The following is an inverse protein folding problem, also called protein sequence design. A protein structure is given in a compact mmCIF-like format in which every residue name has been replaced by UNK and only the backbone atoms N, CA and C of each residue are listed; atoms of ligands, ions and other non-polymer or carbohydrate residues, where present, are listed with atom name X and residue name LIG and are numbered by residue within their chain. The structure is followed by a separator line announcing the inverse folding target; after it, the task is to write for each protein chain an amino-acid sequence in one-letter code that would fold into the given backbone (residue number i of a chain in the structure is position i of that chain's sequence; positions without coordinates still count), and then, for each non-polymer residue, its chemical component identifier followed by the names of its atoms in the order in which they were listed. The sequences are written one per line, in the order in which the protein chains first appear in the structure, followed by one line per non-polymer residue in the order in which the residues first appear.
data_IF_314886451973
#
_entry.id   IF_314886451973
#
_cell.length_a   1.000
_cell.length_b   1.000
_cell.length_c   1.000
_cell.angle_alpha   90.00
_cell.angle_beta   90.00
_cell.angle_gamma   90.00
#
_symmetry.space_group_name_H-M   'P 1'
#
loop_
_entity.id
_entity.type
_entity.pdbx_description
1 polymer ?
#
# COMPACT_ATOMS: atom_id res chain seq x y z
N UNK A 1 18.00 2.43 -13.14
CA UNK A 1 17.28 3.41 -11.98
C UNK A 1 16.05 4.17 -12.37
N UNK A 2 16.35 4.96 -13.35
CA UNK A 2 15.56 5.55 -14.01
C UNK A 2 13.70 4.93 -14.42
N UNK A 3 13.68 3.63 -14.57
CA UNK A 3 12.34 3.50 -15.03
C UNK A 3 11.90 3.02 -13.62
N UNK A 4 12.04 3.13 -12.54
CA UNK A 4 11.65 2.57 -11.10
C UNK A 4 10.72 4.03 -10.73
N UNK A 5 11.64 5.07 -10.53
CA UNK A 5 11.01 6.61 -10.31
C UNK A 5 10.15 7.26 -11.58
N UNK A 6 10.13 7.11 -12.82
CA UNK A 6 9.26 7.01 -13.42
C UNK A 6 7.81 6.76 -13.41
N UNK A 7 7.28 4.93 -12.84
CA UNK A 7 6.54 4.35 -12.47
C UNK A 7 6.36 4.71 -11.18
N UNK A 8 6.67 5.27 -10.63
CA UNK A 8 6.18 5.69 -8.62
C UNK A 8 5.56 6.73 -9.49
N UNK A 9 6.13 7.97 -9.86
CA UNK A 9 6.03 8.96 -10.39
C UNK A 9 4.36 9.03 -11.09
N UNK A 10 3.95 7.61 -12.39
CA UNK A 10 2.69 7.31 -12.95
C UNK A 10 1.83 6.57 -11.85
N UNK A 11 2.12 5.38 -10.67
CA UNK A 11 1.23 5.32 -9.75
C UNK A 11 0.86 6.73 -8.94
N UNK A 12 1.44 7.69 -8.55
CA UNK A 12 0.91 8.88 -7.75
C UNK A 12 0.08 9.86 -8.68
N UNK A 13 0.40 9.97 -9.80
CA UNK A 13 -0.58 10.73 -10.43
C UNK A 13 -2.13 9.84 -11.30
N UNK A 14 -2.07 8.13 -11.38
CA UNK A 14 -3.16 7.76 -11.34
C UNK A 14 -3.85 8.02 -9.85
N UNK A 15 -3.11 7.61 -8.39
CA UNK A 15 -4.05 7.66 -7.57
C UNK A 15 -4.34 9.10 -7.38
N UNK A 16 -3.98 9.99 -7.47
CA UNK A 16 -4.34 11.75 -7.63
C UNK A 16 -5.75 11.97 -8.26
N UNK A 17 -5.34 11.08 -9.25
CA UNK A 17 -6.31 11.52 -9.92
C UNK A 17 -7.95 11.32 -9.33
N UNK A 18 -7.28 9.44 -9.28
CA UNK A 18 -9.02 8.67 -8.56
C UNK A 18 -9.22 9.37 -7.53
N UNK A 19 -8.42 10.11 -6.66
CA UNK A 19 -8.67 10.85 -5.18
C UNK A 19 -9.03 11.88 -5.40
N UNK A 20 -9.06 12.70 -6.96
CA UNK A 20 -9.86 13.77 -6.72
C UNK A 20 -11.41 13.66 -7.38
N UNK A 21 -11.86 12.71 -7.30
CA UNK A 21 -13.45 12.20 -7.45
C UNK A 21 -13.61 12.14 -6.42
N UNK A 22 -15.13 13.03 -6.16
CA UNK A 22 -15.92 13.10 -4.84
C UNK A 22 -16.07 11.52 -4.10
N UNK A 23 -15.82 11.28 -2.94
CA UNK A 23 -15.70 10.28 -2.58
C UNK A 23 -15.05 9.53 -2.62
N UNK A 24 -14.29 9.50 -3.03
CA UNK A 24 -12.65 8.17 -3.17
C UNK A 24 -11.18 8.70 -2.68
N UNK A 25 -11.17 8.19 -1.19
CA UNK A 25 -10.14 8.13 -0.49
C UNK A 25 -9.42 7.34 -1.08
N UNK A 26 -7.89 7.56 -0.43
CA UNK A 26 -6.56 6.59 -1.36
C UNK A 26 -6.52 5.32 -0.93
N UNK A 27 -7.15 4.65 0.42
CA UNK A 27 -7.50 3.08 0.10
C UNK A 27 -8.47 2.96 -0.97
N UNK A 28 -9.43 3.55 -1.12
CA UNK A 28 -10.67 2.86 -2.25
C UNK A 28 -9.73 3.17 -3.46
N UNK A 29 -9.15 4.23 -3.75
CA UNK A 29 -8.06 4.21 -5.14
C UNK A 29 -7.24 3.54 -5.20
N UNK A 30 -6.54 2.80 -4.13
CA UNK A 30 -5.60 1.65 -4.30
C UNK A 30 -6.05 0.32 -4.13
N UNK A 31 -7.33 0.18 -3.85
CA UNK A 31 -8.08 -1.16 -4.34
C UNK A 31 -8.65 -0.88 -5.71
N UNK A 32 -9.16 0.09 -6.27
CA UNK A 32 -9.41 0.18 -7.79
C UNK A 32 -8.45 0.04 -8.69
N UNK A 33 -7.01 0.60 -8.29
CA UNK A 33 -5.73 0.01 -8.86
C UNK A 33 -5.42 -1.33 -8.79
N UNK A 34 -5.42 -2.55 -7.67
CA UNK A 34 -5.06 -3.53 -7.52
C UNK A 34 -6.04 -4.02 -8.19
N UNK A 35 -7.49 -3.94 -8.26
CA UNK A 35 -8.58 -4.88 -9.37
C UNK A 35 -8.07 -4.76 -10.40
N UNK A 36 -7.32 -3.65 -11.24
CA UNK A 36 -6.71 -3.57 -12.81
C UNK A 36 -5.51 -4.36 -12.08
N UNK A 37 -4.44 -4.02 -11.77
CA UNK A 37 -3.54 -5.00 -11.93
C UNK A 37 -2.78 -5.27 -10.58
N UNK A 38 -3.45 -6.16 -9.90
CA UNK A 38 -2.31 -7.09 -8.88
C UNK A 38 -0.96 -7.44 -9.04
N UNK A 39 -1.10 -7.15 -9.62
CA UNK A 39 0.34 -8.21 -10.27
C UNK A 39 1.42 -6.98 -9.20
N UNK A 40 1.41 -5.58 -9.70
CA UNK A 40 2.01 -4.18 -9.18
C UNK A 40 0.93 -2.96 -8.26
N UNK A 41 0.21 -3.70 -7.97
CA UNK A 41 -0.52 -2.70 -6.36
C UNK A 41 -0.96 -3.81 -6.05
N UNK A 42 -1.01 -3.44 -4.43
CA UNK A 42 -1.73 -3.81 -3.46
C UNK A 42 -2.81 -2.72 -2.87
N UNK A 43 -4.07 -3.30 -2.01
CA UNK A 43 -4.48 -2.15 -1.43
C UNK A 43 -4.19 -1.80 0.21
N UNK A 44 -3.95 -0.48 -0.04
CA UNK A 44 -3.43 -0.11 1.61
C UNK A 44 -4.64 0.50 2.32
N UNK A 45 -4.20 0.44 3.84
CA UNK A 45 -5.50 0.48 4.52
C UNK A 45 -4.59 0.86 5.97
N UNK A 46 -4.62 1.15 6.91
CA UNK A 46 -4.52 1.49 8.25
C UNK A 46 -3.54 -0.06 8.68
N UNK A 47 -4.02 -1.24 8.69
CA UNK A 47 -3.55 -2.30 8.89
C UNK A 47 -2.26 -2.81 8.37
N UNK A 48 -2.16 -2.49 7.08
CA UNK A 48 -0.90 -2.49 6.26
C UNK A 48 0.01 -1.92 6.61
N UNK A 49 -0.48 -0.51 6.96
CA UNK A 49 0.94 0.37 7.61
C UNK A 49 1.50 0.09 9.14
N UNK A 50 0.39 0.12 9.75
CA UNK A 50 0.36 -0.49 11.01
C UNK A 50 1.53 -1.82 11.12
N UNK A 51 1.33 -2.71 10.02
CA UNK A 51 2.31 -4.38 9.83
C UNK A 51 3.71 -3.93 9.58
N UNK A 52 3.77 -2.52 8.72
CA UNK A 52 4.95 -2.07 8.09
C UNK A 52 5.69 -1.59 9.26
N UNK A 53 4.46 -0.44 10.32
CA UNK A 53 5.29 0.21 11.52
C UNK A 53 6.06 -0.85 11.98
N UNK A 54 5.59 -1.78 12.39
CA UNK A 54 6.00 -2.89 13.63
C UNK A 54 6.94 -3.52 13.01
N UNK A 55 7.11 -3.43 11.37
CA UNK A 55 8.39 -4.49 11.10
C UNK A 55 9.29 -3.48 10.56
N UNK A 56 9.50 -2.09 10.98
CA UNK A 56 10.61 -1.05 11.27
C UNK A 56 10.25 -0.31 10.15
N UNK A 57 9.86 -0.48 9.46
CA UNK A 57 9.63 0.49 7.62
C UNK A 57 9.30 1.77 7.78
N UNK A 58 8.71 1.92 9.14
CA UNK A 58 8.18 3.52 9.03
C UNK A 58 8.59 3.86 10.32
N UNK A 59 8.90 5.34 11.13
CA UNK A 59 9.12 5.79 11.81
C UNK A 59 7.71 5.89 12.86
N UNK A 60 6.55 6.13 12.40
CA UNK A 60 5.34 6.83 12.58
C UNK A 60 4.16 6.07 12.61
N UNK A 61 3.28 5.92 13.33
CA UNK A 61 1.95 5.04 12.89
C UNK A 61 0.92 5.99 12.66
N UNK A 62 -0.02 5.91 11.62
CA UNK A 62 -0.63 6.47 10.94
C UNK A 62 -2.06 5.81 10.14
N UNK A 63 -2.95 6.56 10.54
CA UNK A 63 -4.43 6.11 9.99
C UNK A 63 -4.85 7.22 8.85
N UNK A 64 -4.32 7.92 8.31
CA UNK A 64 -4.81 8.82 7.29
C UNK A 64 -3.74 8.59 5.90
N UNK A 65 -4.07 8.68 5.03
CA UNK A 65 -3.17 8.23 3.62
C UNK A 65 -3.76 9.29 3.16
N UNK A 66 -2.35 10.00 2.30
CA UNK A 66 -2.61 10.35 0.81
C UNK A 66 -1.82 9.93 -0.09
N UNK A 67 -1.79 9.75 -0.96
CA UNK A 67 -1.22 9.50 -2.59
C UNK A 67 0.42 9.07 -2.48
N UNK A 68 1.40 10.03 -1.62
CA UNK A 68 2.62 9.69 -1.59
C UNK A 68 2.30 8.95 -0.57
N UNK A 69 1.62 8.50 0.28
CA UNK A 69 2.17 7.47 1.04
C UNK A 69 2.05 6.25 0.84
N UNK A 70 0.98 6.05 -0.20
CA UNK A 70 0.78 5.33 -1.30
C UNK A 70 1.91 5.10 -1.58
N UNK A 71 3.11 5.92 -2.55
CA UNK A 71 3.79 5.28 -3.56
C UNK A 71 4.71 4.54 -2.49
N UNK A 72 5.58 4.86 -0.81
CA UNK A 72 6.49 4.55 -0.14
C UNK A 72 5.60 3.27 0.36
N UNK A 73 4.81 2.88 0.52
CA UNK A 73 3.74 1.37 0.69
C UNK A 73 4.24 0.85 0.06
N UNK A 74 3.73 0.60 -1.70
CA UNK A 74 4.01 0.08 -2.57
C UNK A 74 5.21 -0.53 -2.93
N UNK A 75 6.54 0.59 -2.68
CA UNK A 75 7.81 0.68 -3.19
C UNK A 75 8.41 -0.57 -2.89
N UNK A 76 7.87 -0.51 -1.16
CA UNK A 76 8.16 -1.75 -0.12
C UNK A 76 7.74 -2.82 -0.29
N UNK A 77 6.75 -2.74 -0.78
CA UNK A 77 5.66 -4.30 -0.51
C UNK A 77 6.22 -4.76 -2.17
N UNK A 78 6.66 -4.12 -3.44
CA UNK A 78 6.67 -4.61 -4.52
C UNK A 78 8.14 -5.20 -4.14
N UNK A 79 9.30 -4.30 -3.68
CA UNK A 79 10.15 -5.00 -3.48
C UNK A 79 9.83 -6.33 -2.59
N UNK A 80 9.27 -6.80 -1.80
CA UNK A 80 8.97 -7.84 -0.67
C UNK A 80 8.64 -9.03 -2.02
N UNK A 81 7.61 -8.28 -3.19
CA UNK A 81 7.12 -9.59 -3.99
C UNK A 81 8.05 -9.74 -4.64
N UNK A 82 9.87 -8.73 -5.36
CA UNK A 82 10.54 -9.24 -6.03
C UNK A 82 10.91 -10.30 -5.20
N UNK A 83 11.65 -10.61 -4.06
CA UNK A 83 12.54 -11.25 -3.20
C UNK A 83 11.69 -12.96 -2.91
N UNK A 84 10.42 -13.03 -3.72
CA UNK A 84 9.13 -13.66 -3.17
C UNK A 84 8.61 -14.45 -4.52
N UNK A 85 8.04 -15.69 -4.58
CA UNK A 85 6.91 -15.56 -5.57
C UNK A 85 5.56 -14.88 -5.30
N UNK A 86 5.36 -13.94 -4.59
CA UNK A 86 4.11 -13.44 -4.73
C UNK A 86 4.05 -12.30 -5.17
N UNK A 87 2.42 -12.18 -5.71
CA UNK A 87 2.35 -11.11 -6.62
C UNK A 87 2.23 -9.40 -5.23
N UNK A 88 2.50 -8.51 -5.80
CA UNK A 88 2.13 -7.25 -4.99
C UNK A 88 0.87 -7.22 -4.04
N UNK A 89 -0.32 -7.62 -4.80
CA UNK A 89 -1.61 -7.99 -4.00
C UNK A 89 -1.43 -9.12 -3.11
N UNK A 90 -0.63 -9.64 -3.55
CA UNK A 90 -0.71 -10.95 -2.31
C UNK A 90 0.33 -10.88 -0.96
N UNK A 91 1.23 -9.88 -1.26
CA UNK A 91 2.44 -9.45 0.15
C UNK A 91 1.55 -8.34 0.70
N UNK A 92 0.78 -7.59 0.49
CA UNK A 92 -0.46 -6.74 0.79
C UNK A 92 -0.95 -7.29 1.41
N UNK A 93 -1.67 -8.32 1.22
CA UNK A 93 -2.60 -9.20 1.86
C UNK A 93 -2.37 -9.97 3.25
N UNK A 94 -0.59 -10.65 2.57
CA UNK A 94 -0.31 -11.20 3.88
C UNK A 94 -0.02 -9.98 5.43
N UNK A 95 0.29 -8.62 4.91
CA UNK A 95 0.37 -7.82 5.81
C UNK A 95 -0.96 -7.46 6.49
N UNK A 96 -1.84 -7.66 6.37
CA UNK A 96 -3.30 -6.83 6.51
C UNK A 96 -3.95 -8.51 7.06
N UNK A 97 -3.32 -9.82 7.03
CA UNK A 97 -3.68 -10.43 8.04
C UNK A 97 -2.41 -10.80 8.68
N UNK A 98 -1.17 -10.57 9.00
CA UNK A 98 -0.10 -10.05 9.85
C UNK A 98 -0.86 -9.20 10.74
N UNK A 99 -1.28 -8.30 10.75
CA UNK A 99 -1.59 -6.99 11.80
C UNK A 99 -2.67 -8.01 12.59
N UNK A 100 -3.98 -8.82 11.73
CA UNK A 100 -5.25 -9.25 12.52
C UNK A 100 -4.69 -10.54 13.69
N UNK A 101 -3.44 -10.84 13.52
CA UNK A 101 -2.66 -12.01 14.79
C UNK A 101 -1.85 -11.07 15.39
N UNK A 102 -1.37 -9.98 14.78
CA UNK A 102 -0.28 -9.25 16.08
C UNK A 102 -0.66 -8.33 16.44
N UNK A 103 -1.85 -7.66 16.46
CA UNK A 103 -2.19 -6.19 17.11
C UNK A 103 -2.86 -6.75 18.54
N UNK A 104 -2.34 -5.94 19.30
CA UNK A 104 -2.95 -5.99 21.00
C UNK A 104 -4.21 -4.71 20.81
N UNK A 105 -5.51 -5.74 21.33
CA UNK A 105 -6.47 -4.69 21.15
C UNK A 105 -7.70 -4.73 20.18
N UNK A 106 -8.49 -4.05 19.95
CA UNK A 106 -9.50 -3.24 18.80
C UNK A 106 -9.12 -2.43 17.57
N UNK A 107 -9.91 -2.38 16.27
CA UNK A 107 -9.53 -0.89 15.23
C UNK A 107 -10.23 -0.26 16.26
N UNK A 108 -10.20 0.70 17.43
CA UNK A 108 -11.33 0.97 17.62
C UNK A 108 -12.45 0.78 18.63
#
# INVERSE_FOLDING_TARGET
MTGAAYRLEDDFCRLALYVSLKGVATPTASAILTSLDGKRHCVIDTRVWAALWRLGYFEEEKERFQPDDYVKIVDIVRQMADETDFTTAEIGYALFAYDVVHREGNLH
#
